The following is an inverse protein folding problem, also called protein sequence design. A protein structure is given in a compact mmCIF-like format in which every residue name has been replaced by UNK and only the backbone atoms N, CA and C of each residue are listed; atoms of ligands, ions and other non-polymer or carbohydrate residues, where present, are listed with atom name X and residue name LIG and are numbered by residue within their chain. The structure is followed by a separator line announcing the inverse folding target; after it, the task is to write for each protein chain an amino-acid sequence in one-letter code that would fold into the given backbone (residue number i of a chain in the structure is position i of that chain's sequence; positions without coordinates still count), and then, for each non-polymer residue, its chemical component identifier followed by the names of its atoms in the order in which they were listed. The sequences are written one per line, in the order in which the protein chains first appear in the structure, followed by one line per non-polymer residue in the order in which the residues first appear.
data_IF_054047212359
#
_entry.id   IF_054047212359
#
_cell.length_a   1.000
_cell.length_b   1.000
_cell.length_c   1.000
_cell.angle_alpha   90.00
_cell.angle_beta   90.00
_cell.angle_gamma   90.00
#
_symmetry.space_group_name_H-M   'P 1'
#
loop_
_entity.id
_entity.type
_entity.pdbx_description
1 polymer ?
#
# COMPACT_ATOMS: atom_id res chain seq x y z
N UNK A 1 19.48 14.10 -4.47
CA UNK A 1 18.20 13.20 -4.19
C UNK A 1 17.37 12.31 -5.70
N UNK A 2 18.15 12.28 -6.66
CA UNK A 2 18.21 11.62 -7.57
C UNK A 2 18.34 10.16 -7.14
N UNK A 3 18.83 9.71 -6.80
CA UNK A 3 19.19 8.54 -6.40
C UNK A 3 17.53 7.54 -5.81
N UNK A 4 17.48 8.34 -4.38
CA UNK A 4 16.09 7.95 -3.67
C UNK A 4 15.22 7.60 -4.55
N UNK A 5 14.74 9.02 -4.99
CA UNK A 5 13.67 9.48 -6.41
C UNK A 5 13.29 8.09 -7.08
N UNK A 6 14.68 7.58 -8.31
CA UNK A 6 14.61 6.50 -8.93
C UNK A 6 14.30 5.02 -7.73
N UNK A 7 14.68 5.22 -6.85
CA UNK A 7 14.07 3.77 -6.03
C UNK A 7 12.81 3.66 -5.63
N UNK A 8 12.20 4.84 -5.36
CA UNK A 8 10.76 5.43 -5.16
C UNK A 8 10.04 4.98 -6.34
N UNK A 9 11.03 5.32 -6.95
CA UNK A 9 10.07 4.80 -8.86
C UNK A 9 9.86 3.79 -9.33
N UNK A 10 11.00 3.36 -8.38
CA UNK A 10 11.20 1.67 -9.07
C UNK A 10 9.82 0.53 -8.18
N UNK A 11 10.29 0.99 -7.07
CA UNK A 11 8.98 0.70 -6.14
C UNK A 11 7.77 0.91 -6.62
N UNK A 12 7.46 1.85 -7.00
CA UNK A 12 6.16 1.90 -7.17
C UNK A 12 5.72 1.47 -8.10
N UNK A 13 6.42 1.24 -9.43
CA UNK A 13 6.62 0.70 -11.01
C UNK A 13 6.37 -0.64 -10.39
N UNK A 14 6.70 -1.54 -9.40
CA UNK A 14 6.31 -3.03 -9.11
C UNK A 14 5.33 -3.08 -8.20
N UNK A 15 5.09 -1.88 -8.06
CA UNK A 15 3.42 -2.22 -6.72
C UNK A 15 2.63 -1.98 -7.92
N UNK A 16 2.30 -1.27 -8.98
CA UNK A 16 1.86 -1.45 -9.76
C UNK A 16 1.41 -2.40 -10.75
N UNK A 17 2.45 -3.14 -11.20
CA UNK A 17 2.54 -4.57 -11.20
C UNK A 17 1.97 -5.17 -11.10
N UNK A 18 2.91 -5.65 -9.32
CA UNK A 18 1.84 -6.53 -8.66
C UNK A 18 0.55 -5.80 -8.33
N UNK A 19 -0.07 -5.22 -8.32
CA UNK A 19 -1.78 -4.75 -8.21
C UNK A 19 -2.20 -4.96 -9.83
N UNK A 20 -1.38 -5.31 -10.37
CA UNK A 20 -2.26 -5.51 -12.49
C UNK A 20 -2.16 -7.37 -11.79
N UNK A 21 -1.12 -7.59 -11.63
CA UNK A 21 -1.20 -9.62 -11.35
C UNK A 21 -2.44 -9.95 -10.64
N UNK A 22 -2.51 -9.04 -9.56
CA UNK A 22 -3.37 -9.63 -8.53
C UNK A 22 -4.90 -9.40 -9.31
N UNK A 23 -5.04 -8.41 -10.38
CA UNK A 23 -6.65 -8.36 -10.77
C UNK A 23 -6.66 -9.23 -11.81
N UNK A 24 -5.35 -9.60 -12.69
CA UNK A 24 -5.52 -10.51 -13.56
C UNK A 24 -5.16 -12.22 -13.18
N UNK A 25 -4.70 -12.00 -11.87
CA UNK A 25 -5.07 -13.60 -11.40
C UNK A 25 -6.53 -13.63 -10.81
N UNK A 26 -7.23 -12.80 -10.19
CA UNK A 26 -9.11 -12.55 -9.93
C UNK A 26 -9.54 -12.94 -10.59
N UNK A 27 -9.24 -12.09 -12.14
CA UNK A 27 -9.52 -12.23 -13.08
C UNK A 27 -9.93 -13.72 -13.82
N UNK A 28 -8.32 -13.94 -13.88
CA UNK A 28 -8.43 -15.90 -14.28
C UNK A 28 -9.35 -16.65 -13.02
N UNK A 29 -9.08 -16.30 -11.77
CA UNK A 29 -9.79 -17.38 -10.76
C UNK A 29 -11.53 -17.58 -11.44
N UNK A 30 -12.23 -16.34 -11.12
CA UNK A 30 -13.37 -15.96 -11.55
C UNK A 30 -13.74 -17.10 -12.41
N UNK A 31 -13.13 -16.78 -14.03
CA UNK A 31 -12.97 -17.78 -15.23
C UNK A 31 -12.69 -19.01 -14.76
N UNK A 32 -11.71 -19.58 -14.14
CA UNK A 32 -12.12 -21.04 -13.68
C UNK A 32 -13.08 -21.40 -12.47
N UNK A 33 -13.59 -20.31 -11.88
CA UNK A 33 -14.86 -21.10 -11.09
C UNK A 33 -16.09 -20.98 -11.96
N UNK A 34 -16.56 -20.18 -13.08
CA UNK A 34 -17.43 -20.61 -13.89
C UNK A 34 -17.22 -21.71 -14.93
N UNK A 35 -15.93 -22.44 -15.19
CA UNK A 35 -15.37 -23.14 -15.31
C UNK A 35 -15.91 -24.63 -14.71
N UNK A 36 -15.70 -25.02 -13.35
CA UNK A 36 -16.37 -25.45 -12.63
C UNK A 36 -17.50 -25.58 -12.27
N UNK A 37 -18.22 -24.46 -12.15
CA UNK A 37 -19.79 -24.59 -11.81
C UNK A 37 -20.59 -25.39 -13.62
N UNK A 38 -19.70 -24.47 -14.44
CA UNK A 38 -20.15 -25.58 -15.92
C UNK A 38 -20.00 -27.56 -15.78
N UNK A 39 -18.89 -27.56 -15.38
CA UNK A 39 -18.67 -29.14 -15.05
C UNK A 39 -19.74 -29.69 -13.89
N UNK A 40 -20.13 -28.93 -12.72
CA UNK A 40 -20.83 -29.44 -12.12
C UNK A 40 -22.37 -29.86 -12.52
N UNK A 41 -22.62 -28.30 -13.40
CA UNK A 41 -23.99 -28.48 -13.73
C UNK A 41 -24.05 -29.75 -14.93
N UNK A 42 -23.28 -30.36 -15.67
CA UNK A 42 -23.53 -31.12 -16.71
C UNK A 42 -23.08 -32.42 -15.90
N UNK A 43 -22.71 -32.89 -15.05
CA UNK A 43 -22.73 -34.14 -13.66
C UNK A 43 -24.47 -33.85 -13.50
N UNK A 44 -25.02 -32.78 -12.90
CA UNK A 44 -26.40 -32.89 -12.29
C UNK A 44 -27.33 -33.67 -13.37
N UNK A 45 -27.08 -33.21 -14.55
CA UNK A 45 -28.21 -33.47 -15.73
C UNK A 45 -27.76 -34.89 -15.80
N UNK A 46 -26.59 -35.42 -15.67
CA UNK A 46 -26.20 -36.93 -15.61
C UNK A 46 -26.50 -37.90 -14.66
N UNK A 47 -26.96 -37.21 -13.36
CA UNK A 47 -27.26 -37.83 -11.97
C UNK A 47 -28.58 -38.22 -11.72
N UNK A 48 -28.64 -39.20 -11.22
CA UNK A 48 -29.82 -39.32 -11.36
C UNK A 48 -30.77 -39.98 -9.76
N UNK A 49 -29.61 -39.78 -8.49
CA UNK A 49 -29.40 -39.71 -6.75
C UNK A 49 -29.81 -38.41 -6.63
N UNK A 50 -30.95 -38.09 -6.18
CA UNK A 50 -31.51 -37.15 -5.94
C UNK A 50 -30.74 -36.09 -4.50
N UNK A 51 -29.91 -36.98 -3.54
CA UNK A 51 -28.92 -37.03 -2.53
C UNK A 51 -27.76 -36.32 -2.90
N UNK A 52 -27.30 -36.39 -4.05
CA UNK A 52 -26.06 -36.04 -4.87
C UNK A 52 -26.30 -34.95 -5.69
N UNK A 53 -27.87 -34.92 -5.91
CA UNK A 53 -27.92 -33.24 -6.97
C UNK A 53 -27.80 -32.23 -6.02
N UNK A 54 -29.17 -32.42 -4.60
CA UNK A 54 -29.05 -31.29 -3.99
C UNK A 54 -27.20 -31.03 -3.00
N UNK A 55 -26.32 -32.21 -2.89
CA UNK A 55 -25.18 -31.66 -2.55
C UNK A 55 -24.58 -30.86 -3.85
N UNK A 56 -24.64 -31.08 -5.09
CA UNK A 56 -23.95 -30.12 -5.71
C UNK A 56 -24.64 -28.81 -6.10
N UNK A 57 -25.94 -29.08 -5.91
CA UNK A 57 -26.37 -27.40 -5.73
C UNK A 57 -25.69 -26.83 -4.44
N UNK A 58 -25.62 -26.97 -3.44
CA UNK A 58 -25.27 -26.13 -2.31
C UNK A 58 -23.80 -26.02 -2.89
N UNK A 59 -22.41 -26.61 -3.72
CA UNK A 59 -21.68 -26.49 -3.84
C UNK A 59 -21.36 -25.28 -4.72
N UNK A 60 -22.89 -25.71 -6.04
CA UNK A 60 -22.94 -24.57 -6.82
C UNK A 60 -23.09 -22.93 -6.15
N UNK A 61 -24.06 -23.40 -5.14
CA UNK A 61 -24.46 -21.80 -4.25
C UNK A 61 -23.00 -21.23 -3.72
N UNK A 62 -22.33 -21.99 -2.89
CA UNK A 62 -20.83 -21.16 -2.49
C UNK A 62 -19.80 -20.94 -3.58
N UNK A 63 -19.94 -21.43 -4.48
CA UNK A 63 -19.19 -20.68 -6.04
C UNK A 63 -19.67 -19.74 -6.34
N UNK A 64 -21.32 -19.77 -6.83
CA UNK A 64 -21.55 -18.16 -7.43
C UNK A 64 -21.25 -17.32 -6.18
N UNK A 65 -21.48 -17.24 -4.81
CA UNK A 65 -21.35 -16.18 -3.72
C UNK A 65 -19.93 -16.08 -3.64
N UNK A 66 -19.00 -16.73 -3.99
CA UNK A 66 -17.38 -16.77 -3.48
C UNK A 66 -17.20 -15.75 -5.36
N UNK A 67 -17.60 -16.22 -5.89
CA UNK A 67 -17.54 -15.60 -6.97
C UNK A 67 -18.10 -13.79 -7.34
N UNK A 68 -18.92 -13.88 -6.72
CA UNK A 68 -19.66 -12.69 -6.46
C UNK A 68 -18.99 -11.49 -5.80
N UNK A 69 -18.11 -11.73 -4.64
CA UNK A 69 -17.44 -11.52 -3.66
C UNK A 69 -16.02 -10.98 -4.45
N UNK A 70 -15.80 -11.58 -5.31
CA UNK A 70 -14.34 -11.60 -5.64
C UNK A 70 -14.89 -10.29 -6.81
N UNK A 71 -16.11 -10.58 -7.72
CA UNK A 71 -16.04 -9.37 -9.08
C UNK A 71 -16.74 -7.73 -7.60
N UNK A 72 -17.08 -8.07 -7.05
CA UNK A 72 -17.18 -6.67 -6.19
C UNK A 72 -15.97 -6.07 -5.51
N UNK A 73 -14.85 -6.94 -5.16
CA UNK A 73 -13.57 -6.41 -4.72
C UNK A 73 -12.67 -5.94 -5.73
N UNK A 74 -13.34 -6.72 -6.83
CA UNK A 74 -12.56 -5.83 -8.29
C UNK A 74 -12.84 -4.47 -8.44
N UNK A 75 -14.55 -4.58 -8.28
CA UNK A 75 -15.24 -3.53 -8.88
C UNK A 75 -14.85 -2.23 -7.62
N UNK A 76 -14.78 -2.25 -6.56
CA UNK A 76 -14.44 -1.44 -5.12
C UNK A 76 -13.41 -0.75 -5.90
N UNK A 77 -12.13 -1.34 -6.65
CA UNK A 77 -11.16 -0.86 -6.64
C UNK A 77 -10.46 0.68 -6.97
N UNK A 78 -9.62 1.10 -6.29
CA UNK A 78 -9.99 2.85 -6.75
C UNK A 78 -9.60 2.99 -8.30
N UNK A 79 -10.61 3.31 -9.02
CA UNK A 79 -9.87 3.28 -10.35
C UNK A 79 -9.33 4.30 -11.15
N UNK A 80 -8.50 5.31 -9.79
CA UNK A 80 -8.03 6.18 -10.64
C UNK A 80 -6.51 5.36 -10.51
N UNK A 81 -5.89 5.70 -11.53
CA UNK A 81 -4.26 5.56 -11.67
C UNK A 81 -3.80 6.73 -11.35
N UNK A 82 -3.95 7.15 -9.99
CA UNK A 82 -2.51 8.39 -9.78
C UNK A 82 -1.37 7.90 -9.82
N UNK A 83 -0.87 9.19 -10.63
CA UNK A 83 0.70 8.96 -11.33
C UNK A 83 1.71 9.63 -9.96
N UNK A 84 3.25 9.18 -10.54
CA UNK A 84 3.65 8.98 -9.23
C UNK A 84 4.05 10.37 -9.73
N UNK A 85 4.07 11.35 -10.46
CA UNK A 85 4.32 12.68 -10.16
C UNK A 85 3.03 13.43 -9.17
N UNK A 86 1.92 13.20 -9.45
CA UNK A 86 0.99 13.75 -8.73
C UNK A 86 1.10 13.14 -7.14
N UNK A 87 1.39 12.47 -6.97
CA UNK A 87 1.47 11.68 -4.91
C UNK A 87 2.76 11.49 -4.22
N UNK A 88 3.78 10.92 -5.00
CA UNK A 88 4.68 10.74 -4.39
C UNK A 88 6.02 11.67 -4.84
N UNK A 89 5.75 12.97 -5.84
CA UNK A 89 7.24 13.49 -6.45
C UNK A 89 6.56 15.10 -5.35
N UNK A 90 5.75 15.45 -4.44
CA UNK A 90 5.80 16.34 -3.80
C UNK A 90 5.71 15.59 -2.36
N UNK A 91 5.56 14.67 -1.99
CA UNK A 91 6.32 13.80 -0.40
C UNK A 91 7.33 14.00 -0.62
N UNK A 92 8.11 13.45 -1.63
CA UNK A 92 9.49 13.50 -1.58
C UNK A 92 10.57 14.71 -1.95
N UNK A 93 9.58 15.69 -2.21
CA UNK A 93 9.88 17.10 -2.40
C UNK A 93 9.89 17.98 -0.74
N UNK A 94 9.04 17.64 -0.05
CA UNK A 94 8.23 17.79 1.12
C UNK A 94 9.56 16.92 2.25
N UNK A 95 10.08 15.79 2.36
CA UNK A 95 11.16 14.56 2.87
C UNK A 95 13.00 15.56 2.86
N UNK A 96 12.86 16.46 1.50
CA UNK A 96 13.91 17.01 1.27
C UNK A 96 14.20 17.93 2.04
N UNK A 97 13.05 19.02 2.15
CA UNK A 97 12.82 20.11 2.38
C UNK A 97 12.04 20.58 3.26
N UNK A 98 11.58 20.05 4.47
CA UNK A 98 10.43 20.55 5.50
C UNK A 98 9.95 21.79 5.86
N UNK A 99 11.08 22.46 6.35
CA UNK A 99 11.63 24.08 6.33
C UNK A 99 11.15 24.94 5.55
N UNK A 100 10.93 24.69 4.17
CA UNK A 100 10.92 25.70 2.80
C UNK A 100 8.80 25.66 3.47
N UNK A 101 8.31 24.78 3.63
CA UNK A 101 6.73 24.89 3.88
C UNK A 101 6.39 25.03 5.70
N UNK A 102 7.14 25.12 6.04
CA UNK A 102 7.52 26.02 7.50
C UNK A 102 7.34 27.43 7.50
N UNK A 103 8.30 27.70 6.42
CA UNK A 103 8.97 29.55 6.08
C UNK A 103 7.66 30.21 5.43
N UNK A 104 6.75 29.11 5.14
CA UNK A 104 5.41 29.82 3.83
C UNK A 104 4.69 30.73 5.44
N UNK A 105 4.86 31.00 6.21
CA UNK A 105 4.29 31.39 7.49
C UNK A 105 2.88 30.89 7.73
N UNK A 106 2.04 30.23 7.16
CA UNK A 106 0.25 29.71 7.02
C UNK A 106 0.56 28.93 8.38
N UNK A 107 0.00 29.05 9.27
CA UNK A 107 -0.55 28.45 10.64
C UNK A 107 -0.94 26.73 10.27
N UNK A 108 -1.31 26.57 9.03
CA UNK A 108 -2.06 25.29 8.58
C UNK A 108 -0.84 24.42 8.03
N UNK A 109 -0.09 25.08 7.06
CA UNK A 109 0.97 24.37 7.00
C UNK A 109 2.05 24.02 8.20
N UNK A 110 2.41 25.11 9.03
CA UNK A 110 3.39 24.60 10.06
C UNK A 110 2.64 23.65 10.97
N UNK A 111 1.59 23.54 11.06
CA UNK A 111 0.46 22.30 11.86
C UNK A 111 0.82 21.20 11.27
N UNK A 112 0.86 21.19 9.61
CA UNK A 112 0.75 19.89 8.82
C UNK A 112 2.60 19.37 8.92
N UNK A 113 3.08 20.45 8.78
CA UNK A 113 4.47 20.17 8.87
C UNK A 113 5.07 19.42 10.25
N UNK A 114 4.70 20.04 11.39
CA UNK A 114 4.43 19.27 12.58
C UNK A 114 4.03 18.07 12.83
N UNK A 115 3.09 17.89 12.19
CA UNK A 115 2.12 16.28 12.21
C UNK A 115 3.19 15.33 11.36
N UNK A 116 3.53 15.69 10.45
CA UNK A 116 4.42 14.76 9.38
C UNK A 116 5.92 14.46 9.90
N UNK A 117 6.54 15.32 10.52
CA UNK A 117 7.91 15.57 11.08
C UNK A 117 7.89 14.63 12.42
N UNK A 118 6.83 14.60 13.29
CA UNK A 118 7.09 13.75 14.45
C UNK A 118 6.14 12.86 14.60
N UNK A 119 6.15 12.10 14.93
CA UNK A 119 5.05 10.55 15.12
C UNK A 119 4.30 10.63 16.46
N UNK A 120 4.57 11.90 17.08
CA UNK A 120 3.66 12.05 18.16
C UNK A 120 3.14 13.58 18.72
N UNK A 121 2.43 13.84 19.21
CA UNK A 121 2.29 15.33 19.71
C UNK A 121 3.30 15.61 20.22
N UNK A 122 4.14 16.98 20.60
CA UNK A 122 5.05 17.52 21.40
C UNK A 122 4.85 17.70 22.95
N UNK A 123 4.83 16.85 24.00
CA UNK A 123 4.43 16.95 24.88
C UNK A 123 5.17 18.36 25.78
N UNK A 124 4.64 19.35 26.51
CA UNK A 124 4.59 20.11 27.25
C UNK A 124 4.70 20.10 28.75
N UNK A 125 5.98 20.40 29.16
CA UNK A 125 6.02 20.21 30.54
C UNK A 125 5.82 21.79 31.13
N UNK A 126 5.22 22.73 32.17
CA UNK A 126 5.32 24.02 32.35
C UNK A 126 6.62 24.32 33.18
N UNK A 127 7.46 22.99 33.74
CA UNK A 127 8.59 23.28 34.65
C UNK A 127 9.81 23.56 33.38
N UNK A 128 9.89 22.39 32.69
CA UNK A 128 10.87 21.54 31.68
C UNK A 128 10.92 22.73 30.45
N UNK A 129 9.78 22.56 29.77
CA UNK A 129 9.35 23.35 28.16
C UNK A 129 8.94 22.22 27.50
N UNK A 130 9.60 21.99 26.61
CA UNK A 130 9.15 21.64 25.09
C UNK A 130 9.39 19.80 25.38
N UNK A 131 8.89 19.16 25.31
CA UNK A 131 9.67 17.80 25.41
C UNK A 131 10.05 17.29 24.15
N UNK A 132 11.49 16.85 24.07
CA UNK A 132 11.90 16.16 22.46
C UNK A 132 10.94 15.24 22.19
N UNK A 133 10.14 15.60 20.86
CA UNK A 133 9.10 14.96 20.53
C UNK A 133 10.25 13.77 19.79
N UNK A 134 8.87 12.60 19.68
CA UNK A 134 9.53 11.49 18.44
C UNK A 134 9.99 11.69 17.41
N UNK A 135 10.77 11.56 16.33
CA UNK A 135 10.57 12.47 14.82
C UNK A 135 9.57 10.83 14.07
N UNK A 136 9.13 11.08 13.09
CA UNK A 136 8.78 10.23 11.92
C UNK A 136 9.20 9.36 11.62
N UNK A 137 9.09 8.24 11.31
CA UNK A 137 9.81 6.96 10.63
C UNK A 137 10.63 7.28 9.54
N UNK A 138 9.99 8.41 8.79
CA UNK A 138 10.82 8.47 7.25
C UNK A 138 12.01 9.39 7.79
N UNK A 139 12.00 10.17 8.72
CA UNK A 139 13.88 10.89 9.34
C UNK A 139 14.18 10.34 9.92
N UNK A 140 13.74 8.99 10.63
CA UNK A 140 14.52 8.40 11.39
C UNK A 140 14.93 7.49 10.32
N UNK A 141 14.70 6.67 9.17
CA UNK A 141 14.91 6.05 8.38
C UNK A 141 16.52 6.92 7.72
N UNK A 142 16.72 8.27 7.57
CA UNK A 142 17.36 8.93 6.40
C UNK A 142 17.91 8.82 7.65
N UNK A 143 18.07 9.11 8.74
CA UNK A 143 19.00 9.44 10.24
C UNK A 143 19.82 7.62 10.41
N UNK A 144 19.53 6.88 9.45
CA UNK A 144 19.77 5.67 9.90
C UNK A 144 20.83 5.60 8.64
N UNK A 145 20.14 5.98 7.56
CA UNK A 145 21.11 5.81 6.14
C UNK A 145 22.37 6.52 6.76
N UNK A 146 22.55 7.65 7.40
CA UNK A 146 23.54 8.82 7.82
C UNK A 146 24.78 8.32 8.30
N UNK A 147 23.85 7.02 9.27
CA UNK A 147 24.91 6.57 10.85
C UNK A 147 25.54 5.43 10.03
N UNK A 148 24.99 4.56 8.94
CA UNK A 148 25.66 3.73 8.67
C UNK A 148 26.86 4.01 7.83
N UNK A 149 27.14 5.05 7.08
CA UNK A 149 27.57 5.53 6.03
C UNK A 149 28.83 6.21 7.05
N UNK A 150 28.82 6.58 8.13
CA UNK A 150 29.97 7.14 9.14
C UNK A 150 30.89 6.05 10.00
N UNK A 151 29.92 5.07 10.04
CA UNK A 151 30.88 3.47 10.28
C UNK A 151 31.80 3.04 9.27
N UNK A 152 30.93 3.42 8.29
CA UNK A 152 31.90 2.30 7.34
C UNK A 152 32.85 3.45 6.63
N UNK A 153 33.29 4.84 6.91
CA UNK A 153 33.75 5.86 6.63
C UNK A 153 35.62 5.36 7.60
N UNK A 154 35.76 4.56 8.73
CA UNK A 154 36.48 4.92 9.43
C UNK A 154 37.56 3.80 8.64
N UNK A 155 38.09 3.82 7.45
CA UNK A 155 38.80 2.84 6.87
C UNK A 155 40.32 3.41 6.07
N UNK A 156 41.46 3.82 6.15
CA UNK A 156 42.42 4.35 5.57
C UNK A 156 42.92 5.91 5.41
N UNK A 157 43.75 6.16 6.46
CA UNK A 157 44.06 7.49 6.37
C UNK A 157 45.25 7.44 7.71
N UNK A 158 46.24 7.35 7.15
CA UNK A 158 47.90 7.05 7.57
C UNK A 158 47.92 6.45 8.91
#
# INVERSE_FOLDING_TARGET
MMLATAMFRDAWNARRDQAQDILNAAKRRIATIDKEIATLLDRIMAASNHIVIQSYETKIGELEQKKALMAETLHSQPQKQDSFEDKLEPVLTFLANPWKLWETGHIHARRLVAKLAFADRVAYDRKLGARTAEIALPFKALGDVYTLQKKSGAGGGT
#
